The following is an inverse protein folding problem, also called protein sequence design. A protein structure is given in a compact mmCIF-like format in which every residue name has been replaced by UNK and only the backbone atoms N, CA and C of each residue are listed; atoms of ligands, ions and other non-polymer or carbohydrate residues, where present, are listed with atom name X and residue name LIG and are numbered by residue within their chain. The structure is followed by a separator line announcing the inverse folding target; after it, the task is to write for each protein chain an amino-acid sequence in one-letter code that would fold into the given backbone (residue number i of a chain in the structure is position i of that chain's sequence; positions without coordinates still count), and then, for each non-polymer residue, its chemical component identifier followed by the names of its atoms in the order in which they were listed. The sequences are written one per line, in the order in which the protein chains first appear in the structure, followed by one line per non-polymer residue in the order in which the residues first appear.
data_IF_687546515419
#
_entry.id   IF_687546515419
#
_cell.length_a   1.000
_cell.length_b   1.000
_cell.length_c   1.000
_cell.angle_alpha   90.00
_cell.angle_beta   90.00
_cell.angle_gamma   90.00
#
_symmetry.space_group_name_H-M   'P 1'
#
loop_
_entity.id
_entity.type
_entity.pdbx_description
1 polymer ?
#
# COMPACT_ATOMS: atom_id res chain seq x y z
N UNK A 1 -7.40 -14.23 30.08
CA UNK A 1 -6.89 -14.05 28.64
C UNK A 1 -7.66 -13.40 27.78
N UNK A 2 -6.74 -12.46 27.03
CA UNK A 2 -7.91 -11.15 26.49
C UNK A 2 -7.98 -12.12 24.89
N UNK A 3 -9.59 -12.32 24.63
CA UNK A 3 -10.00 -12.87 23.09
C UNK A 3 -10.54 -11.57 22.91
N UNK A 4 -9.43 -11.32 21.99
CA UNK A 4 -10.03 -9.79 20.94
C UNK A 4 -10.74 -10.46 19.88
N UNK A 5 -11.94 -9.71 19.39
CA UNK A 5 -12.55 -9.68 18.08
C UNK A 5 -11.21 -9.20 17.20
N UNK A 6 -12.10 -9.00 15.79
CA UNK A 6 -11.16 -9.30 14.64
C UNK A 6 -10.21 -7.75 14.64
N UNK A 7 -11.31 -6.94 14.71
CA UNK A 7 -11.24 -5.36 14.68
C UNK A 7 -10.58 -5.13 16.35
N UNK A 8 -10.76 -5.77 17.37
CA UNK A 8 -10.20 -5.36 18.63
C UNK A 8 -8.37 -5.82 18.53
N UNK A 9 -8.18 -6.83 17.73
CA UNK A 9 -6.74 -6.98 17.23
C UNK A 9 -6.14 -5.75 16.16
N UNK A 10 -6.92 -5.13 15.78
CA UNK A 10 -6.46 -3.92 15.00
C UNK A 10 -6.39 -2.59 15.96
N UNK A 11 -7.32 -2.24 16.82
CA UNK A 11 -6.79 -1.42 17.52
C UNK A 11 -5.45 -2.08 18.69
N UNK A 12 -5.62 -3.14 18.79
CA UNK A 12 -4.20 -3.36 20.03
C UNK A 12 -2.73 -3.43 19.54
N UNK A 13 -3.13 -3.62 18.27
CA UNK A 13 -2.09 -3.39 17.11
C UNK A 13 -1.46 -1.62 17.09
N UNK A 14 -2.40 -0.61 16.94
CA UNK A 14 -2.11 0.33 16.60
C UNK A 14 -1.42 1.26 18.26
N UNK A 15 -2.38 0.73 18.98
CA UNK A 15 -1.67 1.30 20.42
C UNK A 15 -0.11 0.97 20.87
N UNK A 16 -0.27 -0.19 20.59
CA UNK A 16 1.13 -1.11 21.12
C UNK A 16 1.90 -1.71 20.36
N UNK A 17 2.66 -0.63 19.64
CA UNK A 17 3.29 -1.04 18.50
C UNK A 17 4.64 -2.01 18.36
N UNK A 18 5.13 -1.83 19.89
CA UNK A 18 6.13 -2.78 20.20
C UNK A 18 5.67 -3.98 20.38
N UNK A 19 4.98 -4.48 21.19
CA UNK A 19 4.04 -6.01 21.79
C UNK A 19 2.74 -6.36 20.89
N UNK A 20 2.14 -5.12 20.42
CA UNK A 20 1.05 -6.21 19.69
C UNK A 20 0.78 -7.01 18.43
N UNK A 21 1.92 -6.57 17.91
CA UNK A 21 2.62 -7.28 16.40
C UNK A 21 2.98 -8.73 16.91
N UNK A 22 3.70 -8.78 17.93
CA UNK A 22 4.25 -10.34 18.70
C UNK A 22 2.85 -10.70 19.39
N UNK A 23 2.30 -10.45 20.03
CA UNK A 23 0.77 -10.89 20.46
C UNK A 23 0.25 -11.68 19.29
N UNK A 24 -0.24 -10.37 18.40
CA UNK A 24 -0.95 -11.04 17.02
C UNK A 24 -0.08 -12.51 16.72
N UNK A 25 1.32 -12.28 16.30
CA UNK A 25 2.15 -13.58 15.94
C UNK A 25 2.00 -15.11 16.85
N UNK A 26 1.88 -14.78 18.10
CA UNK A 26 1.94 -16.01 19.31
C UNK A 26 0.49 -16.23 19.33
N UNK A 27 -0.39 -15.27 19.36
CA UNK A 27 -1.70 -16.21 19.32
C UNK A 27 -2.18 -16.51 17.90
N UNK A 28 -1.31 -16.31 16.69
CA UNK A 28 -1.59 -16.93 15.62
C UNK A 28 -2.81 -16.22 15.43
N UNK A 29 -3.79 -14.86 15.13
CA UNK A 29 -4.56 -14.38 15.12
C UNK A 29 -4.47 -13.07 13.97
N UNK A 30 -5.39 -13.06 13.29
CA UNK A 30 -5.34 -12.06 11.87
C UNK A 30 -6.19 -12.08 10.94
N UNK A 31 -6.92 -11.15 9.94
CA UNK A 31 -7.65 -11.85 9.17
C UNK A 31 -7.29 -11.20 7.65
N UNK A 32 -6.79 -11.71 7.12
CA UNK A 32 -6.95 -12.06 5.46
C UNK A 32 -8.22 -10.96 4.90
N UNK A 33 -9.14 -11.10 5.47
CA UNK A 33 -10.61 -10.01 4.86
C UNK A 33 -10.63 -8.84 6.08
N UNK A 34 -10.18 -8.55 6.92
CA UNK A 34 -9.98 -7.33 7.12
C UNK A 34 -9.06 -6.94 6.42
N UNK A 35 -7.60 -7.42 6.24
CA UNK A 35 -6.53 -6.73 5.64
C UNK A 35 -6.94 -6.42 4.10
N UNK A 36 -7.78 -7.30 3.16
CA UNK A 36 -8.52 -6.61 2.29
C UNK A 36 -9.39 -5.26 2.17
N UNK A 37 -10.02 -5.64 2.97
CA UNK A 37 -10.95 -4.27 3.52
C UNK A 37 -10.66 -3.01 3.81
N UNK A 38 -9.05 -3.26 4.51
CA UNK A 38 -8.25 -2.06 4.62
C UNK A 38 -7.39 -1.43 3.81
N UNK A 39 -7.02 -2.50 2.52
CA UNK A 39 -6.41 -2.01 1.35
C UNK A 39 -7.51 -1.17 0.40
N UNK A 40 -8.67 -1.77 0.40
CA UNK A 40 -9.93 -0.87 -0.34
C UNK A 40 -10.24 0.27 0.77
N UNK A 41 -10.24 0.47 1.56
CA UNK A 41 -9.91 1.51 2.49
C UNK A 41 -8.97 2.73 2.55
N UNK A 42 -7.49 1.94 2.15
CA UNK A 42 -6.51 3.12 1.68
C UNK A 42 -6.64 3.67 0.20
N UNK A 43 -7.40 2.69 -0.28
CA UNK A 43 -7.86 3.60 -1.84
C UNK A 43 -8.61 4.07 -2.01
N UNK A 44 -9.92 3.98 -1.39
CA UNK A 44 -10.60 5.24 -0.57
C UNK A 44 -9.92 6.26 -0.51
N UNK A 45 -9.49 6.41 0.61
CA UNK A 45 -9.04 7.65 1.44
C UNK A 45 -7.82 8.32 0.55
N UNK A 46 -7.24 7.20 -0.27
CA UNK A 46 -6.26 8.25 -1.04
C UNK A 46 -7.36 8.75 -2.59
N UNK A 47 -8.45 8.16 -2.66
CA UNK A 47 -9.39 9.43 -4.09
C UNK A 47 -9.72 10.27 -2.60
N UNK A 48 -10.14 10.12 -1.80
CA UNK A 48 -10.72 11.54 -0.77
C UNK A 48 -9.90 12.11 -1.04
N UNK A 49 -8.32 12.11 -0.43
CA UNK A 49 -7.63 12.68 -0.32
C UNK A 49 -7.28 13.74 -2.25
N UNK A 50 -7.33 12.92 -3.14
CA UNK A 50 -7.31 13.53 -4.26
C UNK A 50 -8.26 14.56 -5.13
N UNK A 51 -9.47 14.10 -4.07
CA UNK A 51 -11.13 14.66 -4.73
C UNK A 51 -11.71 15.81 -4.00
N UNK A 52 -11.77 15.01 -2.67
CA UNK A 52 -12.77 15.38 -1.33
C UNK A 52 -11.78 16.88 -0.75
N UNK A 53 -10.65 17.47 -1.04
CA UNK A 53 -9.72 18.48 0.15
C UNK A 53 -10.88 19.56 -0.33
N UNK A 54 -10.79 20.63 0.62
CA UNK A 54 -11.61 21.62 0.59
C UNK A 54 -11.01 22.41 -0.28
N UNK A 55 -11.36 23.45 -1.18
CA UNK A 55 -11.44 23.77 -2.63
C UNK A 55 -9.81 24.85 -2.23
N UNK A 56 -9.38 25.91 -1.07
CA UNK A 56 -8.45 26.46 -1.26
C UNK A 56 -7.04 25.41 -0.75
N UNK A 57 -7.40 23.88 -0.81
CA UNK A 57 -5.93 23.06 -0.70
C UNK A 57 -6.27 22.52 -1.95
N UNK A 58 -7.09 22.50 -3.26
CA UNK A 58 -6.89 21.14 -4.08
C UNK A 58 -6.51 21.97 -5.22
N UNK A 59 -5.32 21.89 -5.47
CA UNK A 59 -4.54 21.99 -6.59
C UNK A 59 -4.29 21.34 -7.69
N UNK A 60 -5.46 20.13 -8.17
CA UNK A 60 -5.41 19.04 -8.73
C UNK A 60 -6.62 19.86 -9.59
N UNK A 61 -5.83 20.91 -11.07
CA UNK A 61 -6.30 21.44 -11.69
C UNK A 61 -7.01 20.64 -12.83
N UNK A 62 -6.75 19.24 -13.49
CA UNK A 62 -6.69 18.54 -14.41
C UNK A 62 -8.60 18.30 -14.52
N UNK A 63 -8.92 18.74 -15.49
CA UNK A 63 -10.06 18.28 -15.89
C UNK A 63 -10.79 16.82 -15.59
N UNK A 64 -9.96 15.93 -16.50
CA UNK A 64 -10.19 14.93 -16.60
C UNK A 64 -9.54 13.85 -14.99
N UNK A 65 -10.68 13.01 -14.19
CA UNK A 65 -10.16 12.11 -13.08
C UNK A 65 -9.75 10.97 -13.99
N UNK A 66 -8.56 10.45 -13.84
CA UNK A 66 -7.77 9.66 -14.07
C UNK A 66 -7.64 8.69 -12.45
N UNK A 67 -8.23 7.89 -12.68
CA UNK A 67 -8.27 6.66 -11.19
C UNK A 67 -7.24 5.75 -11.05
N UNK A 68 -6.83 5.80 -12.43
CA UNK A 68 -5.35 4.39 -12.85
C UNK A 68 -4.48 4.30 -11.86
N UNK A 69 -3.52 5.93 -11.74
CA UNK A 69 -2.86 5.96 -10.79
C UNK A 69 -2.79 6.16 -9.33
N UNK A 70 -4.07 6.54 -8.76
CA UNK A 70 -4.58 6.08 -7.56
C UNK A 70 -4.85 4.76 -7.10
N UNK A 71 -4.90 3.36 -8.45
CA UNK A 71 -5.67 1.57 -7.87
C UNK A 71 -4.07 1.83 -8.29
N UNK A 72 -2.99 2.37 -9.17
CA UNK A 72 -1.70 1.94 -8.53
C UNK A 72 -1.17 1.70 -7.34
N UNK A 73 -1.12 3.27 -6.89
CA UNK A 73 -0.13 3.56 -6.16
C UNK A 73 -1.35 3.14 -4.67
N UNK A 74 -1.92 2.42 -4.39
CA UNK A 74 -2.66 1.73 -3.28
C UNK A 74 -2.59 -0.49 -3.62
N UNK A 75 -3.28 -0.26 -4.84
CA UNK A 75 -3.21 -1.47 -4.78
C UNK A 75 -2.11 -2.62 -4.83
N UNK A 76 -1.29 -1.57 -6.44
CA UNK A 76 -0.24 -2.28 -6.87
C UNK A 76 1.00 -2.56 -6.29
N UNK A 77 0.93 -1.30 -5.88
CA UNK A 77 2.49 -0.84 -4.83
C UNK A 77 1.98 -1.85 -3.80
N UNK A 78 0.49 -1.99 -3.04
CA UNK A 78 0.85 -2.72 -1.76
C UNK A 78 1.08 -4.23 -2.05
N UNK A 79 0.41 -4.61 -2.93
CA UNK A 79 0.69 -5.75 -3.49
C UNK A 79 2.14 -6.47 -4.57
N UNK A 80 2.54 -5.62 -4.68
CA UNK A 80 4.00 -5.71 -5.31
C UNK A 80 4.66 -5.57 -3.61
N UNK A 81 4.32 -4.79 -2.87
CA UNK A 81 5.29 -4.71 -1.22
C UNK A 81 4.91 -6.22 -1.10
N UNK A 82 3.97 -6.58 -0.77
CA UNK A 82 4.14 -7.89 -0.29
C UNK A 82 4.87 -9.23 -0.64
N UNK A 83 4.71 -9.16 -2.10
CA UNK A 83 5.46 -10.16 -3.03
C UNK A 83 7.06 -10.13 -2.78
N UNK A 84 7.53 -8.62 -2.85
CA UNK A 84 8.68 -8.04 -2.63
C UNK A 84 9.35 -8.37 -1.51
N UNK A 85 8.91 -8.01 0.00
CA UNK A 85 8.89 -8.40 0.80
C UNK A 85 8.89 -10.10 1.14
N UNK A 86 7.96 -10.83 0.99
CA UNK A 86 8.22 -12.66 1.15
C UNK A 86 9.57 -12.75 -0.45
N UNK A 87 9.86 -12.15 -1.41
CA UNK A 87 11.07 -12.45 -1.93
C UNK A 87 12.27 -12.53 -1.42
N UNK A 88 12.35 -11.01 -0.66
CA UNK A 88 13.46 -10.76 0.48
C UNK A 88 13.25 -11.76 1.78
N UNK A 89 12.58 -12.22 2.47
CA UNK A 89 12.22 -13.04 3.08
C UNK A 89 12.86 -14.15 3.21
N UNK A 90 12.54 -15.00 1.87
CA UNK A 90 13.22 -16.20 0.87
C UNK A 90 14.67 -16.22 1.44
N UNK A 91 15.42 -14.56 0.96
CA UNK A 91 16.59 -14.29 1.02
C UNK A 91 17.17 -14.12 2.20
N UNK A 92 16.61 -13.44 3.38
CA UNK A 92 17.24 -13.40 4.35
C UNK A 92 16.75 -14.44 5.48
N UNK A 93 16.22 -15.76 5.37
CA UNK A 93 16.05 -16.93 6.11
C UNK A 93 14.64 -15.96 7.07
N UNK A 94 13.59 -15.93 6.64
CA UNK A 94 12.33 -15.39 7.29
C UNK A 94 11.37 -16.02 7.43
N UNK A 95 10.60 -15.91 8.40
CA UNK A 95 9.68 -16.83 8.79
C UNK A 95 8.38 -16.84 7.88
N UNK A 96 8.05 -15.41 7.71
CA UNK A 96 7.34 -14.24 6.83
C UNK A 96 6.30 -15.10 5.72
N UNK A 97 5.55 -15.59 5.82
CA UNK A 97 4.28 -16.14 4.50
C UNK A 97 3.66 -14.85 3.81
N UNK A 98 3.43 -14.84 2.62
CA UNK A 98 2.42 -13.73 1.82
C UNK A 98 1.54 -13.26 2.53
N UNK A 99 0.64 -14.63 2.95
CA UNK A 99 -0.59 -14.11 3.97
C UNK A 99 -0.12 -13.65 5.58
N UNK A 100 0.74 -13.70 6.28
CA UNK A 100 0.97 -12.54 7.62
C UNK A 100 1.57 -11.69 6.80
N UNK A 101 2.38 -11.28 5.96
CA UNK A 101 3.27 -10.29 5.58
C UNK A 101 1.36 -9.13 4.82
N UNK A 102 0.81 -9.77 4.05
CA UNK A 102 -0.21 -9.08 3.85
C UNK A 102 -0.87 -8.52 4.62
N UNK A 103 -1.56 -9.15 6.02
CA UNK A 103 -2.22 -8.74 7.14
C UNK A 103 -1.48 -8.18 7.79
N UNK A 104 -0.33 -8.32 8.53
CA UNK A 104 0.71 -7.05 9.00
C UNK A 104 1.01 -5.97 8.56
N UNK A 105 1.33 -5.94 7.58
CA UNK A 105 1.48 -4.72 6.52
C UNK A 105 0.08 -3.22 6.55
N UNK A 106 -1.02 -4.36 5.84
CA UNK A 106 -2.07 -3.83 5.95
C UNK A 106 -2.75 -2.96 7.70
N UNK A 107 -2.47 -3.71 8.13
CA UNK A 107 -3.00 -3.49 10.06
C UNK A 107 -2.15 -2.69 10.07
N UNK A 108 -0.21 -1.92 9.88
CA UNK A 108 0.28 -1.15 10.10
C UNK A 108 -0.12 0.07 9.35
N UNK A 109 -0.91 0.04 8.21
CA UNK A 109 -1.75 1.36 7.76
C UNK A 109 -2.89 1.71 8.02
N UNK A 110 -3.38 1.16 8.94
CA UNK A 110 -4.33 1.77 9.54
C UNK A 110 -4.46 3.50 10.13
N UNK A 111 -3.11 3.69 10.78
CA UNK A 111 -3.07 4.91 11.62
C UNK A 111 -3.21 6.45 10.21
N UNK A 112 -2.09 5.78 9.27
CA UNK A 112 -2.17 6.84 7.79
C UNK A 112 -3.76 7.15 7.21
N UNK A 113 -4.64 5.43 6.84
CA UNK A 113 -5.96 5.62 6.63
C UNK A 113 -6.62 6.40 7.43
N UNK A 114 -6.87 6.37 8.61
CA UNK A 114 -7.84 7.06 10.00
C UNK A 114 -7.03 8.95 9.58
N UNK A 115 -6.05 8.86 9.59
CA UNK A 115 -5.35 10.41 9.32
C UNK A 115 -5.59 11.11 8.38
N UNK A 116 -6.04 10.10 6.81
CA UNK A 116 -6.17 10.95 5.89
C UNK A 116 -7.41 10.95 6.03
N UNK A 117 -8.17 10.84 6.51
CA UNK A 117 -9.60 10.91 6.32
C UNK A 117 -10.03 12.04 7.07
N UNK A 118 -9.63 11.88 8.32
CA UNK A 118 -9.77 13.51 8.95
C UNK A 118 -8.70 14.43 8.63
N UNK A 119 -7.48 14.53 7.51
CA UNK A 119 -7.10 15.28 7.34
C UNK A 119 -8.10 15.65 6.24
N UNK A 120 -8.40 15.46 5.32
CA UNK A 120 -9.58 15.78 4.51
C UNK A 120 -10.76 15.83 4.68
N UNK A 121 -11.16 15.62 6.25
CA UNK A 121 -12.29 16.08 6.40
C UNK A 121 -12.22 18.11 6.97
N UNK A 122 -10.93 18.25 7.53
CA UNK A 122 -10.70 19.50 8.37
C UNK A 122 -10.20 20.17 7.08
N UNK A 123 -9.74 20.00 6.19
CA UNK A 123 -9.22 20.87 4.92
C UNK A 123 -10.82 21.59 4.31
N UNK A 124 -11.84 20.78 4.49
CA UNK A 124 -13.04 21.46 4.31
C UNK A 124 -13.40 22.81 5.05
N UNK A 125 -12.74 22.70 6.67
CA UNK A 125 -13.45 23.58 7.54
C UNK A 125 -12.30 24.70 7.96
N UNK A 126 -11.14 24.85 7.82
CA UNK A 126 -9.75 25.53 7.53
C UNK A 126 -9.93 26.00 6.59
N UNK A 127 -9.14 27.10 6.99
CA UNK A 127 -8.26 28.65 5.88
C UNK A 127 -6.87 27.88 5.57
N UNK A 128 -5.90 28.50 4.25
CA UNK A 128 -4.75 28.15 3.49
C UNK A 128 -3.86 28.82 4.73
N UNK A 129 -4.05 29.87 5.58
CA UNK A 129 -2.98 30.23 6.71
C UNK A 129 -3.05 29.25 7.72
N UNK A 130 -3.94 28.03 7.82
CA UNK A 130 -4.09 27.09 9.20
C UNK A 130 -3.33 25.57 8.40
N UNK A 131 -2.77 25.88 6.99
CA UNK A 131 -2.53 24.43 6.43
C UNK A 131 -1.85 23.29 7.27
N UNK A 132 -0.80 24.06 8.42
CA UNK A 132 -0.14 23.23 9.17
C UNK A 132 -1.15 21.80 9.74
N UNK A 133 -2.08 21.93 10.41
CA UNK A 133 -3.26 21.41 10.89
C UNK A 133 -3.35 20.16 10.04
N UNK A 134 -3.78 20.58 8.53
CA UNK A 134 -3.69 19.16 7.43
C UNK A 134 -2.76 18.55 7.36
N UNK A 135 -1.25 19.17 7.69
CA UNK A 135 0.22 18.16 7.43
C UNK A 135 0.27 17.58 8.71
N UNK A 136 0.28 18.27 9.40
CA UNK A 136 0.27 17.44 10.96
C UNK A 136 -0.58 15.99 11.29
N UNK A 137 -1.86 15.85 10.94
CA UNK A 137 -2.67 14.72 10.56
C UNK A 137 -2.00 14.04 9.81
N UNK A 138 -1.16 14.45 8.77
CA UNK A 138 -0.46 13.43 7.30
C UNK A 138 0.41 12.60 7.83
N UNK A 139 0.84 14.18 8.05
CA UNK A 139 3.03 13.35 8.89
C UNK A 139 2.53 12.40 10.26
N UNK A 140 1.42 12.93 11.02
CA UNK A 140 1.38 11.94 11.43
C UNK A 140 0.87 10.95 11.72
N UNK A 141 -0.51 10.34 10.44
CA UNK A 141 -0.38 8.96 10.00
C UNK A 141 0.87 8.18 9.53
N UNK A 142 1.36 8.71 8.59
CA UNK A 142 2.10 8.19 8.08
C UNK A 142 3.17 7.79 9.19
N UNK A 143 4.14 8.84 9.45
CA UNK A 143 4.97 8.55 10.40
C UNK A 143 4.37 7.15 11.89
N UNK A 144 3.55 7.16 12.32
CA UNK A 144 2.97 6.04 12.81
C UNK A 144 2.54 5.02 12.19
N UNK A 145 2.43 4.82 10.96
CA UNK A 145 2.13 3.57 9.99
C UNK A 145 3.86 3.14 9.75
N UNK A 146 4.61 4.29 9.58
CA UNK A 146 6.67 3.74 9.37
C UNK A 146 6.57 3.04 10.60
N UNK A 147 6.47 3.15 11.75
CA UNK A 147 6.85 2.88 13.28
C UNK A 147 6.21 1.29 13.07
N UNK A 148 4.87 1.25 12.77
CA UNK A 148 4.02 0.03 12.90
C UNK A 148 4.69 -1.05 12.22
N UNK A 149 4.90 -0.31 10.81
CA UNK A 149 5.53 -1.66 9.37
C UNK A 149 6.86 -1.78 10.11
N UNK A 150 7.53 -1.23 10.73
CA UNK A 150 8.85 -1.70 11.16
C UNK A 150 8.65 -2.77 12.62
N UNK A 151 7.85 -2.28 13.45
CA UNK A 151 7.30 -3.71 14.24
C UNK A 151 6.81 -4.73 13.49
N UNK A 152 5.80 -4.29 12.10
CA UNK A 152 4.92 -5.83 11.59
C UNK A 152 5.98 -6.62 11.21
N UNK A 153 7.07 -5.95 10.34
CA UNK A 153 7.39 -7.04 9.48
C UNK A 153 8.85 -7.76 10.60
N UNK A 154 9.23 -6.81 11.53
CA UNK A 154 9.92 -7.65 13.10
C UNK A 154 9.83 -8.51 13.18
N UNK A 155 8.40 -9.01 13.70
CA UNK A 155 7.27 -10.29 13.81
C UNK A 155 7.30 -10.84 12.86
N UNK A 156 6.63 -10.60 11.58
CA UNK A 156 6.38 -11.81 11.02
C UNK A 156 7.81 -12.10 10.55
N UNK A 157 8.90 -11.63 10.41
CA UNK A 157 10.28 -12.66 9.72
C UNK A 157 11.15 -13.08 11.23
N UNK A 158 10.17 -12.92 12.24
CA UNK A 158 11.23 -12.51 13.25
C UNK A 158 12.91 -12.50 13.76
N UNK A 159 12.76 -11.15 12.94
CA UNK A 159 14.65 -10.34 12.44
C UNK A 159 14.15 -9.41 13.47
N UNK A 160 15.76 -9.20 14.27
CA UNK A 160 16.19 -8.30 14.54
C UNK A 160 15.96 -7.07 14.24
N UNK A 161 15.99 -6.06 14.93
CA UNK A 161 15.65 -4.58 14.56
C UNK A 161 16.33 -4.25 13.14
N UNK A 162 17.79 -4.22 13.15
CA UNK A 162 19.08 -3.99 12.39
C UNK A 162 18.74 -4.61 11.11
N UNK A 163 18.63 -6.03 11.24
CA UNK A 163 18.05 -7.04 10.26
C UNK A 163 16.61 -6.55 9.61
N UNK A 164 15.31 -5.87 10.27
CA UNK A 164 14.43 -5.78 9.52
C UNK A 164 14.51 -4.55 9.23
N UNK A 165 15.02 -3.58 9.76
CA UNK A 165 15.46 -2.65 8.68
C UNK A 165 16.38 -2.54 7.26
N UNK A 166 17.62 -2.90 7.01
CA UNK A 166 18.21 -4.18 5.61
C UNK A 166 16.56 -4.52 5.02
N UNK A 167 16.16 -5.44 5.88
CA UNK A 167 14.81 -6.22 5.05
C UNK A 167 13.91 -5.06 3.84
N UNK A 168 13.77 -4.04 5.23
CA UNK A 168 12.79 -3.28 4.04
C UNK A 168 13.10 -2.63 2.72
N UNK A 169 14.86 -1.96 3.09
CA UNK A 169 15.48 -1.46 2.45
C UNK A 169 15.55 -2.69 0.76
N UNK A 170 16.13 -3.55 1.49
CA UNK A 170 16.06 -4.24 0.04
C UNK A 170 14.49 -4.69 -0.55
N UNK A 171 13.69 -4.87 0.50
CA UNK A 171 12.03 -4.60 -0.01
C UNK A 171 12.26 -3.78 -1.11
N UNK A 172 12.61 -2.47 -0.60
CA UNK A 172 12.36 -1.46 -1.68
C UNK A 172 12.72 -1.18 -3.11
N UNK A 173 14.18 -2.12 -2.69
CA UNK A 173 14.89 -2.18 -4.59
C UNK A 173 13.88 -3.54 -5.07
N UNK A 174 13.86 -4.62 -4.21
CA UNK A 174 12.71 -5.67 -5.05
C UNK A 174 11.93 -5.02 -6.07
N UNK A 175 10.93 -4.30 -4.75
CA UNK A 175 9.47 -3.33 -5.52
C UNK A 175 10.16 -2.20 -7.00
N UNK A 176 11.02 -2.13 -6.86
CA UNK A 176 11.92 -1.26 -7.99
C UNK A 176 11.65 -2.29 -9.37
N UNK A 177 12.58 -2.98 -8.60
CA UNK A 177 13.16 -4.23 -9.98
C UNK A 177 11.45 -4.97 -10.10
N UNK A 178 10.82 -4.79 -9.56
CA UNK A 178 9.58 -6.01 -10.37
C UNK A 178 8.63 -5.08 -10.87
N UNK A 179 8.40 -3.97 -10.63
CA UNK A 179 7.72 -2.62 -11.37
C UNK A 179 8.73 -2.75 -12.90
N UNK A 180 9.82 -2.30 -12.60
CA UNK A 180 10.71 -2.35 -13.76
C UNK A 180 10.22 -3.47 -15.07
N UNK A 181 10.66 -4.84 -14.02
CA UNK A 181 10.38 -5.89 -15.40
C UNK A 181 9.09 -6.20 -15.65
N UNK A 182 7.95 -5.56 -15.01
CA UNK A 182 6.50 -5.62 -15.30
C UNK A 182 6.24 -4.62 -16.40
N UNK A 183 6.45 -3.43 -16.26
CA UNK A 183 6.72 -2.36 -17.55
C UNK A 183 6.98 -2.78 -18.83
N UNK A 184 8.54 -3.45 -18.42
CA UNK A 184 9.53 -3.90 -19.96
C UNK A 184 8.54 -5.16 -20.49
N UNK A 185 7.72 -5.86 -19.28
CA UNK A 185 7.25 -7.26 -20.06
C UNK A 185 6.11 -6.89 -20.97
N UNK A 186 5.11 -5.84 -19.97
CA UNK A 186 4.01 -4.94 -20.72
C UNK A 186 4.86 -4.23 -21.76
N UNK A 187 5.15 -4.13 -21.62
CA UNK A 187 5.63 -3.15 -23.47
C UNK A 187 6.06 -4.55 -24.70
N UNK A 188 7.12 -5.40 -24.42
CA UNK A 188 7.06 -6.19 -24.80
C UNK A 188 5.79 -7.04 -25.49
N UNK A 189 4.47 -7.59 -24.31
CA UNK A 189 3.38 -7.63 -24.91
C UNK A 189 2.78 -6.78 -25.82
N UNK A 190 2.80 -5.46 -25.57
CA UNK A 190 2.34 -4.27 -26.49
C UNK A 190 2.57 -4.66 -27.64
N UNK A 191 3.95 -5.03 -28.24
CA UNK A 191 4.84 -4.55 -29.33
C UNK A 191 4.62 -5.76 -30.04
N UNK A 192 4.75 -6.71 -29.69
CA UNK A 192 3.70 -8.25 -30.06
C UNK A 192 2.26 -7.95 -30.82
N UNK A 193 1.60 -7.82 -29.56
CA UNK A 193 0.33 -6.93 -30.16
C UNK A 193 0.24 -6.25 -31.50
N UNK A 194 0.92 -5.11 -31.14
CA UNK A 194 0.78 -4.06 -32.86
C UNK A 194 1.11 -4.72 -33.68
N UNK A 195 2.28 -5.97 -33.74
CA UNK A 195 3.32 -6.55 -34.89
C UNK A 195 1.48 -7.05 -35.07
N UNK A 196 1.18 -8.32 -34.45
CA UNK A 196 0.24 -9.47 -35.26
C UNK A 196 -1.05 -8.60 -35.74
N UNK A 197 -1.42 -7.00 -34.97
CA UNK A 197 -2.50 -6.94 -35.77
C UNK A 197 -1.60 -5.97 -36.72
N UNK A 198 -0.63 -4.85 -37.12
CA UNK A 198 -0.27 -4.85 -38.54
C UNK A 198 -0.35 -6.08 -39.63
N UNK A 199 0.11 -7.14 -39.16
CA UNK A 199 0.02 -8.38 -40.13
C UNK A 199 -1.25 -8.43 -40.58
N UNK A 200 -2.18 -8.81 -39.71
CA UNK A 200 -3.75 -8.66 -39.98
C UNK A 200 -4.08 -7.88 -40.93
N UNK A 201 -3.90 -6.44 -40.18
CA UNK A 201 -4.54 -5.48 -40.66
C UNK A 201 -3.84 -5.36 -42.42
N UNK A 202 -2.60 -5.70 -42.87
CA UNK A 202 -1.72 -5.77 -44.27
C UNK A 202 -2.76 -6.78 -45.09
N UNK A 203 -3.09 -8.45 -44.80
CA UNK A 203 -3.48 -9.51 -44.91
C UNK A 203 -5.57 -9.17 -45.35
N UNK A 204 -6.03 -8.62 -44.17
CA UNK A 204 -6.88 -8.06 -44.49
C UNK A 204 -7.18 -7.08 -45.86
N UNK A 205 -6.14 -6.05 -46.42
CA UNK A 205 -6.29 -5.12 -47.23
C UNK A 205 -6.19 -5.21 -48.14
N UNK A 206 -5.15 -6.53 -48.05
CA UNK A 206 -4.50 -7.49 -49.70
C UNK A 206 -5.79 -8.54 -50.24
N UNK A 207 -6.99 -8.77 -49.21
CA UNK A 207 -7.83 -9.59 -49.82
C UNK A 207 -9.24 -8.59 -50.37
N UNK A 208 -9.04 -7.34 -49.51
CA UNK A 208 -10.32 -6.60 -50.12
C UNK A 208 -9.75 -5.93 -51.26
N UNK A 209 -8.73 -5.51 -52.06
CA UNK A 209 -8.21 -4.66 -52.71
C UNK A 209 -7.90 -5.69 -54.12
#
# INVERSE_FOLDING_TARGET
MYEFSTLGWVKHVVFHPFEGFEDLRWKKQGSLKVALILVVMLFIAMVANNRMVGFAFNTNTVKVFNVVPLIVQSVVYFATWVIGNWCICTLLDGEGTLKKICIYSAYALVPYIICSYIAVFISNFIITEEVIWFHAFTYLGMGWSVILMISAMKAVHQYSIPKTLVSIVLTLVAMLLILFLAILLLSLFQQVYVFVYTIYTEIAYRIRG
#
